data_IF_058756282752
#
_entry.id   IF_058756282752
#
_cell.length_a   1.000
_cell.length_b   1.000
_cell.length_c   1.000
_cell.angle_alpha   90.00
_cell.angle_beta   90.00
_cell.angle_gamma   90.00
#
_symmetry.space_group_name_H-M   'P 1'
#
loop_
_entity.id
_entity.type
_entity.pdbx_description
1 polymer ?
#
# COMPACT_ATOMS: atom_id res chain seq x y z
N UNK A 1 0.91 3.95 1.49
CA UNK A 1 -0.89 3.01 0.50
C UNK A 1 -1.42 4.01 0.14
N UNK A 2 -2.19 3.82 -0.36
CA UNK A 2 -3.13 5.04 -1.65
C UNK A 2 -4.22 4.30 -1.93
N UNK A 3 -5.62 5.04 -2.26
CA UNK A 3 -6.49 4.47 -2.78
C UNK A 3 -6.69 4.83 -4.36
N UNK A 4 -7.12 3.46 -5.05
CA UNK A 4 -6.61 3.98 -6.18
C UNK A 4 -7.97 5.05 -7.33
N UNK A 5 -7.35 5.89 -7.54
CA UNK A 5 -8.04 6.80 -8.28
C UNK A 5 -7.56 7.34 -9.45
N UNK A 6 -8.75 7.92 -10.81
CA UNK A 6 -8.19 8.22 -11.68
C UNK A 6 -7.40 9.90 -11.85
N UNK A 7 -7.25 10.61 -10.59
CA UNK A 7 -6.77 11.30 -10.17
C UNK A 7 -4.77 11.22 -9.86
N UNK A 8 -4.83 10.24 -9.20
CA UNK A 8 -3.76 9.54 -9.13
C UNK A 8 -2.99 8.79 -10.23
N UNK A 9 -3.85 8.29 -11.49
CA UNK A 9 -3.05 7.67 -12.35
C UNK A 9 -2.98 8.80 -13.71
N UNK A 10 -3.81 10.02 -13.44
CA UNK A 10 -3.55 11.24 -14.54
C UNK A 10 -2.19 12.06 -13.98
N UNK A 11 -1.61 11.97 -12.58
CA UNK A 11 -0.36 12.21 -12.26
C UNK A 11 0.85 12.15 -13.31
N UNK A 12 0.62 10.59 -13.48
CA UNK A 12 1.62 9.93 -14.79
C UNK A 12 1.75 11.59 -16.03
N UNK A 13 1.49 12.31 -16.60
CA UNK A 13 1.14 13.19 -17.12
C UNK A 13 0.16 13.01 -18.14
N UNK A 14 0.32 13.94 -19.11
CA UNK A 14 -0.36 13.61 -20.27
C UNK A 14 -0.83 12.88 -21.26
N UNK A 15 0.25 11.85 -21.24
CA UNK A 15 0.17 10.71 -21.96
C UNK A 15 -0.42 9.52 -20.66
N UNK A 16 -0.91 9.49 -19.58
CA UNK A 16 -0.85 9.01 -18.48
C UNK A 16 -1.28 7.31 -18.50
N UNK A 17 -2.47 7.22 -19.64
CA UNK A 17 -2.83 6.13 -20.35
C UNK A 17 -1.68 4.58 -20.71
N UNK A 18 -1.10 5.61 -21.12
CA UNK A 18 0.36 4.26 -21.64
C UNK A 18 1.28 4.31 -20.91
N UNK A 19 1.36 5.43 -20.03
CA UNK A 19 2.48 5.45 -18.73
C UNK A 19 2.45 5.29 -17.33
N UNK A 20 0.82 4.95 -16.92
CA UNK A 20 0.67 4.71 -15.79
C UNK A 20 0.76 3.00 -15.38
N UNK A 21 1.25 2.68 -14.21
CA UNK A 21 1.20 1.25 -13.95
C UNK A 21 0.10 0.53 -14.48
N UNK A 22 0.99 -0.70 -15.49
CA UNK A 22 -0.78 -1.14 -15.87
C UNK A 22 -1.45 -2.09 -15.36
N UNK A 23 -1.29 -2.78 -14.27
CA UNK A 23 -2.05 -3.40 -13.30
C UNK A 23 -3.02 -2.72 -12.90
N UNK A 24 -2.67 -1.34 -12.07
CA UNK A 24 -3.27 0.02 -11.73
C UNK A 24 -4.37 0.52 -12.95
N UNK A 25 -3.66 0.03 -14.25
CA UNK A 25 -4.64 1.09 -14.85
C UNK A 25 -5.55 0.20 -15.63
N UNK A 26 -5.25 -1.65 -15.52
CA UNK A 26 -6.40 -2.38 -15.55
C UNK A 26 -7.66 -2.54 -14.61
N UNK A 27 -6.89 -2.79 -13.56
CA UNK A 27 -8.20 -2.66 -12.33
C UNK A 27 -9.06 -0.82 -12.42
N UNK A 28 -8.50 0.14 -12.89
CA UNK A 28 -9.58 1.24 -13.12
C UNK A 28 -10.49 1.12 -14.24
N UNK A 29 -10.02 0.25 -15.48
CA UNK A 29 -10.68 0.07 -16.62
C UNK A 29 -11.69 -1.35 -16.35
N UNK A 30 -11.33 -1.75 -15.79
CA UNK A 30 -12.13 -3.14 -15.70
C UNK A 30 -12.72 -3.49 -13.81
N UNK A 31 -13.46 -2.89 -13.23
CA UNK A 31 -13.52 -2.54 -12.03
C UNK A 31 -13.58 -4.15 -11.46
N UNK A 32 -14.74 -4.38 -12.11
CA UNK A 32 -15.41 -5.72 -11.85
C UNK A 32 -14.72 -6.39 -11.09
N UNK A 33 -13.36 -6.79 -11.67
CA UNK A 33 -12.65 -7.81 -11.55
C UNK A 33 -11.71 -7.87 -10.56
N UNK A 34 -11.65 -6.61 -9.44
CA UNK A 34 -10.98 -6.37 -8.81
C UNK A 34 -11.74 -5.52 -7.43
N UNK A 35 -13.02 -5.39 -7.40
CA UNK A 35 -13.72 -4.74 -6.39
C UNK A 35 -15.26 -5.76 -5.84
N UNK A 36 -14.46 -7.41 -6.58
CA UNK A 36 -15.50 -8.15 -5.49
C UNK A 36 -15.51 -8.07 -4.00
N UNK A 37 -16.15 -7.48 -3.26
CA UNK A 37 -15.55 -7.48 -1.75
C UNK A 37 -14.74 -6.29 -1.23
N UNK A 38 -15.15 -5.57 -2.23
CA UNK A 38 -14.03 -4.64 -1.26
C UNK A 38 -14.63 -3.35 -2.12
N UNK A 39 -15.11 -2.10 -1.50
CA UNK A 39 -15.48 -0.46 -1.34
C UNK A 39 -14.76 0.35 -2.05
N UNK A 40 -13.25 0.21 -2.06
CA UNK A 40 -11.86 0.80 -2.29
C UNK A 40 -10.70 0.11 -2.61
N UNK A 41 -10.35 0.07 -4.03
CA UNK A 41 -8.95 -0.92 -4.11
C UNK A 41 -7.71 0.02 -3.61
N UNK A 42 -7.24 -0.48 -2.33
CA UNK A 42 -5.46 -0.21 -1.99
C UNK A 42 -4.66 -0.88 -2.78
N UNK A 43 -3.64 0.09 -2.56
CA UNK A 43 -2.29 -0.40 -3.31
C UNK A 43 -1.14 0.53 -2.28
N UNK A 44 0.18 -0.59 -2.59
CA UNK A 44 1.16 0.10 -2.34
C UNK A 44 1.56 0.87 -3.14
N UNK A 45 1.75 2.16 -3.00
CA UNK A 45 2.29 3.42 -4.33
C UNK A 45 3.65 3.23 -4.47
N UNK A 46 4.55 3.31 -3.49
CA UNK A 46 6.02 3.49 -2.92
C UNK A 46 6.33 2.74 -1.69
N UNK A 47 7.37 2.36 -1.25
CA UNK A 47 8.33 2.22 0.10
C UNK A 47 8.94 3.21 0.39
N UNK A 48 9.25 3.87 1.35
CA UNK A 48 10.21 4.62 1.75
C UNK A 48 11.55 3.95 2.11
N UNK A 49 12.60 3.84 1.32
CA UNK A 49 14.03 3.46 2.24
C UNK A 49 14.19 3.60 3.42
N UNK A 50 14.19 2.92 4.40
CA UNK A 50 14.35 2.96 5.74
C UNK A 50 15.27 1.74 6.09
N UNK A 51 15.70 1.72 7.39
CA UNK A 51 16.10 0.20 8.12
C UNK A 51 14.84 -0.68 8.11
N UNK A 52 13.80 -0.49 7.94
CA UNK A 52 12.92 -1.26 8.27
C UNK A 52 12.40 -2.11 7.10
N UNK A 53 12.65 -1.02 5.87
CA UNK A 53 12.15 -1.87 4.41
C UNK A 53 12.95 -2.34 3.43
N UNK A 54 14.53 -2.94 4.14
CA UNK A 54 15.52 -3.18 3.16
C UNK A 54 15.22 -4.80 2.51
N UNK A 55 15.28 -4.27 1.33
CA UNK A 55 15.23 -5.46 0.29
C UNK A 55 13.91 -5.15 -0.28
N UNK A 56 12.88 -4.25 -0.12
CA UNK A 56 11.74 -3.90 -0.54
C UNK A 56 11.40 -2.44 -0.96
N UNK A 57 12.80 -1.90 -0.96
CA UNK A 57 12.77 -0.32 -1.44
C UNK A 57 12.68 -0.48 -3.35
N UNK A 58 12.00 -1.57 -3.68
CA UNK A 58 11.89 -1.25 -5.11
C UNK A 58 10.43 -1.65 -5.63
N UNK A 59 9.98 -2.10 -4.29
CA UNK A 59 8.05 -2.46 -4.57
C UNK A 59 7.39 -1.71 -4.88
N UNK A 60 6.33 -0.69 -5.49
CA UNK A 60 6.05 -0.06 -5.71
C UNK A 60 4.62 0.01 -7.15
N UNK A 61 3.56 1.03 -6.75
CA UNK A 61 2.35 0.03 -7.13
C UNK A 61 1.72 -1.31 -8.02
N UNK A 62 1.76 -1.89 -6.08
CA UNK A 62 1.19 -3.04 -6.13
C UNK A 62 0.22 -3.36 -5.22
N UNK A 63 -1.55 -4.03 -5.68
CA UNK A 63 -2.28 -3.75 -5.14
C UNK A 63 -2.35 -4.77 -3.68
N UNK A 64 -3.12 -4.09 -2.53
CA UNK A 64 -2.79 -5.28 -1.08
C UNK A 64 -3.98 -5.84 -1.25
N UNK A 65 -3.93 -7.10 -1.25
CA UNK A 65 -4.75 -8.33 -0.76
C UNK A 65 -5.44 -8.29 0.23
N UNK A 66 -4.25 -8.63 1.37
CA UNK A 66 -4.38 -8.92 2.48
C UNK A 66 -2.99 -8.20 3.75
N UNK A 67 -3.59 -7.94 5.07
CA UNK A 67 -2.83 -8.06 5.96
C UNK A 67 -3.19 -8.31 7.13
N UNK A 68 -1.67 -8.81 7.58
CA UNK A 68 -2.19 -9.88 8.99
C UNK A 68 -2.99 -10.68 9.12
N UNK A 69 -2.83 -11.33 8.18
CA UNK A 69 -4.65 -12.46 7.74
C UNK A 69 -5.70 -11.56 7.55
N UNK A 70 -5.60 -10.53 7.25
CA UNK A 70 -7.11 -9.61 7.67
C UNK A 70 -7.15 -9.00 5.99
N UNK A 71 -8.24 -9.47 4.98
CA UNK A 71 -8.51 -8.99 3.72
C UNK A 71 -8.69 -7.52 3.81
N UNK A 72 -8.21 -6.64 2.57
CA UNK A 72 -8.12 -5.45 2.69
C UNK A 72 -9.25 -4.99 1.71
N UNK A 73 -9.92 -4.25 2.21
CA UNK A 73 -11.60 -3.92 0.99
C UNK A 73 -11.31 -2.15 1.36
N UNK A 74 -10.67 -1.87 1.88
CA UNK A 74 -10.28 -0.02 1.53
C UNK A 74 -9.36 0.31 2.40
N UNK A 75 -9.12 1.52 2.80
CA UNK A 75 -7.83 2.17 3.64
C UNK A 75 -8.46 1.91 5.28
N UNK A 76 -9.10 1.80 5.53
CA UNK A 76 -9.64 1.80 6.95
C UNK A 76 -9.63 0.23 7.52
N UNK A 77 -9.55 -0.45 6.50
CA UNK A 77 -9.34 -2.31 7.26
C UNK A 77 -8.00 -2.45 6.67
N UNK A 78 -6.94 -2.03 6.21
CA UNK A 78 -5.40 -1.87 6.07
C UNK A 78 -5.01 -0.97 7.19
N UNK A 79 -5.57 -0.16 7.72
CA UNK A 79 -4.83 0.55 9.00
C UNK A 79 -5.04 -0.15 10.15
N UNK A 80 -6.54 -0.53 10.34
CA UNK A 80 -7.19 -1.45 11.17
C UNK A 80 -5.82 -2.88 11.36
N UNK A 81 -5.60 -3.47 10.01
CA UNK A 81 -4.73 -4.36 10.56
C UNK A 81 -3.27 -4.27 10.28
N UNK A 82 -3.15 -3.72 10.69
CA UNK A 82 -1.72 -3.08 11.02
C UNK A 82 -1.56 -2.18 12.11
N UNK A 83 -2.31 -2.11 12.76
CA UNK A 83 -2.40 -1.57 14.52
C UNK A 83 -1.67 -2.32 15.00
N UNK A 84 -1.23 -3.91 14.98
CA UNK A 84 -0.73 -4.55 15.46
C UNK A 84 -0.47 -5.78 14.39
N UNK A 85 0.68 -6.47 15.05
CA UNK A 85 1.45 -7.49 14.11
C UNK A 85 0.59 -8.30 14.89
N UNK A 86 0.71 -9.63 13.91
CA UNK A 86 0.07 -11.21 14.01
C UNK A 86 1.23 -11.64 14.04
N UNK A 87 1.14 -12.84 14.92
CA UNK A 87 2.52 -13.83 15.36
C UNK A 87 3.94 -13.03 15.36
N UNK A 88 4.13 -11.88 15.69
CA UNK A 88 5.27 -10.95 16.41
C UNK A 88 5.65 -10.27 14.67
N UNK A 89 4.88 -10.34 13.74
CA UNK A 89 5.42 -9.66 12.29
C UNK A 89 4.23 -9.31 11.73
N UNK A 90 4.40 -8.02 11.27
CA UNK A 90 3.30 -7.54 10.40
C UNK A 90 3.87 -8.19 9.00
N UNK A 91 2.57 -8.26 7.97
CA UNK A 91 2.91 -9.06 6.75
C UNK A 91 1.88 -8.41 5.71
N UNK A 92 2.25 -8.15 4.94
CA UNK A 92 1.54 -7.36 3.71
C UNK A 92 1.60 -8.32 2.28
N UNK A 93 0.13 -8.87 2.22
CA UNK A 93 0.01 -9.39 0.71
C UNK A 93 -0.20 -8.53 -0.69
N UNK A 94 0.57 -8.96 -1.65
CA UNK A 94 0.51 -8.41 -2.86
C UNK A 94 0.41 -8.76 -4.16
N UNK A 95 -0.04 -8.87 -4.92
CA UNK A 95 -0.42 -8.98 -6.41
C UNK A 95 0.67 -9.70 -7.14
N UNK A 96 1.82 -9.42 -6.86
CA UNK A 96 3.04 -9.44 -7.44
C UNK A 96 3.99 -9.36 -6.61
N UNK A 97 5.50 -10.27 -7.49
CA UNK A 97 6.75 -10.23 -6.68
C UNK A 97 7.14 -8.69 -5.73
N UNK A 98 7.23 -9.26 -4.30
CA UNK A 98 7.68 -10.35 -4.11
C UNK A 98 6.23 -11.58 -3.03
N UNK A 99 5.28 -10.73 -3.59
CA UNK A 99 4.25 -11.60 -3.09
C UNK A 99 3.60 -11.21 -1.76
N UNK A 100 4.18 -11.25 -0.72
CA UNK A 100 4.12 -10.92 0.81
C UNK A 100 5.18 -9.82 1.37
N UNK A 101 5.49 -8.78 1.71
CA UNK A 101 6.12 -8.20 2.83
C UNK A 101 6.45 -8.52 4.20
N UNK A 102 7.13 -8.64 4.52
CA UNK A 102 7.18 -8.69 6.08
C UNK A 102 8.11 -7.46 6.79
N UNK A 103 7.17 -7.09 7.88
CA UNK A 103 8.59 -6.19 8.83
C UNK A 103 8.40 -6.51 9.97
N UNK A 104 9.17 -6.36 10.19
CA UNK A 104 9.58 -6.32 12.35
C UNK A 104 8.66 -4.78 12.77
N UNK A 105 7.77 -5.10 13.91
CA UNK A 105 6.66 -4.07 14.22
C UNK A 105 7.83 -3.06 15.14
N UNK A 106 8.41 -3.34 15.96
CA UNK A 106 9.48 -2.49 16.68
C UNK A 106 10.09 -0.90 15.76
N UNK A 107 11.39 -2.13 14.57
CA UNK A 107 11.88 -0.88 13.78
C UNK A 107 10.63 0.03 12.66
N UNK A 108 9.82 -0.51 12.71
CA UNK A 108 8.71 0.10 12.08
C UNK A 108 8.24 1.18 12.70
N UNK A 109 8.08 1.09 14.04
CA UNK A 109 7.47 2.45 15.19
C UNK A 109 8.55 2.64 15.30
N UNK A 110 9.74 2.78 15.06
CA UNK A 110 10.93 3.58 15.40
C UNK A 110 11.53 4.30 14.03
N UNK A 111 11.16 4.13 12.71
CA UNK A 111 11.18 4.27 11.60
C UNK A 111 10.08 5.26 11.86
N UNK A 112 8.78 5.33 12.06
CA UNK A 112 7.13 6.24 12.03
C UNK A 112 7.82 7.56 12.94
N UNK A 113 8.16 7.03 14.13
CA UNK A 113 8.30 8.37 14.94
C UNK A 113 9.40 9.10 14.60
N UNK A 114 10.40 8.92 13.73
CA UNK A 114 11.71 9.81 13.18
C UNK A 114 10.84 10.35 11.97
N UNK A 115 10.17 9.54 11.09
CA UNK A 115 9.13 10.45 9.66
C UNK A 115 8.34 11.30 10.49
N UNK A 116 7.93 11.50 11.80
CA UNK A 116 7.09 12.44 12.75
C UNK A 116 7.89 13.35 12.60
N UNK A 117 9.07 13.16 13.28
CA UNK A 117 10.27 13.98 13.91
C UNK A 117 10.53 14.48 12.75
N UNK A 118 10.88 14.46 11.92
CA UNK A 118 11.00 14.83 10.26
C UNK A 118 10.34 16.20 9.65
N UNK A 119 9.33 16.27 10.34
CA UNK A 119 7.99 16.81 8.93
C UNK A 119 7.18 16.12 9.01
N UNK A 120 7.10 14.87 8.88
CA UNK A 120 5.93 14.81 7.91
C UNK A 120 4.51 14.56 9.43
N UNK A 121 3.93 15.30 8.50
CA UNK A 121 2.65 15.83 9.59
C UNK A 121 1.77 14.99 10.50
N UNK A 122 1.45 13.61 9.33
CA UNK A 122 0.76 12.37 10.13
C UNK A 122 1.24 11.11 9.33
N UNK A 123 1.12 9.90 9.56
CA UNK A 123 1.39 8.53 9.13
C UNK A 123 0.25 8.18 8.80
N UNK A 124 -0.80 8.75 8.54
CA UNK A 124 -2.37 8.69 7.88
C UNK A 124 -3.04 9.13 8.01
N UNK A 125 -3.99 9.36 6.48
CA UNK A 125 -4.71 10.33 6.14
C UNK A 125 -6.16 9.49 5.77
N UNK A 126 -7.24 9.35 6.28
CA UNK A 126 -8.68 8.42 6.22
C UNK A 126 -9.00 9.04 5.37
N UNK A 127 -10.18 8.79 4.34
CA UNK A 127 -10.77 9.55 3.87
C UNK A 127 -12.62 10.40 4.23
#
# INVERSE_FOLDING_TARGET
FQELTRSYLEAYGKEWRSRAPLDLLDALNNPEDYEEGRSRLVFLSRVIRTPATIGYDQVSNRIVTEANGQQITNMESLVSALKTAKDGVHSIRIDDVPYVIYLDPEASDSVDRTLLQRGLPALERLP
#
